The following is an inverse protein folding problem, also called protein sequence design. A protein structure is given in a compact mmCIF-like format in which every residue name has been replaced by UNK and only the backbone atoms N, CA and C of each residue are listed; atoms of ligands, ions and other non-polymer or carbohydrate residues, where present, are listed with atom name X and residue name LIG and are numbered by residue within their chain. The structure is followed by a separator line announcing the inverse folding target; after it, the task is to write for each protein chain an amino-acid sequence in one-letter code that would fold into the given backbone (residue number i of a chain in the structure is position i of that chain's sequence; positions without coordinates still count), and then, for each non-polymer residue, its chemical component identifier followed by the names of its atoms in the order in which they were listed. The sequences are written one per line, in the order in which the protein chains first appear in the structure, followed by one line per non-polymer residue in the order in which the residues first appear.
data_IF_990090211484
#
_entry.id   IF_990090211484
#
_cell.length_a   1.000
_cell.length_b   1.000
_cell.length_c   1.000
_cell.angle_alpha   90.00
_cell.angle_beta   90.00
_cell.angle_gamma   90.00
#
_symmetry.space_group_name_H-M   'P 1'
#
loop_
_entity.id
_entity.type
_entity.pdbx_description
1 polymer ?
#
# COMPACT_ATOMS: atom_id res chain seq x y z
N UNK A 1 -45.96 19.37 -6.30
CA UNK A 1 -45.03 18.03 -6.84
C UNK A 1 -43.81 18.06 -6.48
N UNK A 2 -43.23 17.20 -5.38
CA UNK A 2 -42.26 17.23 -4.74
C UNK A 2 -41.95 15.76 -5.32
N UNK A 3 -40.86 15.45 -6.13
CA UNK A 3 -40.20 14.16 -7.18
C UNK A 3 -38.91 14.14 -6.53
N UNK A 4 -38.57 14.72 -5.83
CA UNK A 4 -37.40 14.47 -5.81
C UNK A 4 -36.42 14.03 -4.33
N UNK A 5 -37.73 14.41 -3.30
CA UNK A 5 -37.15 13.84 -2.05
C UNK A 5 -37.50 12.38 -1.75
N UNK A 6 -38.27 11.68 -2.47
CA UNK A 6 -38.87 10.37 -1.97
C UNK A 6 -36.98 9.36 -2.92
N UNK A 7 -36.22 9.75 -3.84
CA UNK A 7 -35.85 8.78 -3.87
C UNK A 7 -34.12 9.30 -3.41
N UNK A 8 -33.98 10.19 -2.45
CA UNK A 8 -33.01 10.50 -1.80
C UNK A 8 -33.01 9.70 -0.69
N UNK A 9 -34.23 9.28 -0.08
CA UNK A 9 -34.12 8.59 1.37
C UNK A 9 -33.64 7.35 0.81
N UNK A 10 -34.16 6.53 -0.72
CA UNK A 10 -34.41 5.61 -0.97
C UNK A 10 -32.62 4.40 -0.96
N UNK A 11 -31.39 5.51 -0.58
CA UNK A 11 -30.14 5.39 -1.28
C UNK A 11 -29.22 5.96 0.26
N UNK A 12 -29.77 5.97 1.41
CA UNK A 12 -29.31 5.65 2.23
C UNK A 12 -28.46 4.54 3.14
N UNK A 13 -27.22 4.56 3.06
CA UNK A 13 -26.50 3.83 3.58
C UNK A 13 -25.18 4.73 4.16
N UNK A 14 -24.41 3.92 5.23
CA UNK A 14 -23.45 4.25 6.22
C UNK A 14 -22.61 3.57 5.39
N UNK A 15 -21.28 4.24 4.98
CA UNK A 15 -20.34 3.51 4.60
C UNK A 15 -19.10 3.64 5.87
N UNK A 16 -18.81 2.61 6.42
CA UNK A 16 -17.51 3.10 6.75
C UNK A 16 -16.24 2.41 6.09
N UNK A 17 -15.05 3.14 5.83
CA UNK A 17 -13.91 3.22 5.00
C UNK A 17 -12.70 3.09 6.20
N UNK A 18 -11.89 2.04 6.26
CA UNK A 18 -11.08 1.47 6.72
C UNK A 18 -9.73 2.49 6.04
N UNK A 19 -9.21 4.03 6.52
CA UNK A 19 -8.34 4.92 5.83
C UNK A 19 -6.98 4.38 5.28
N UNK A 20 -6.34 3.30 6.61
CA UNK A 20 -4.97 2.39 6.22
C UNK A 20 -5.63 1.21 4.96
N UNK A 21 -6.14 0.66 4.66
CA UNK A 21 -6.18 -0.37 4.31
C UNK A 21 -6.69 0.28 2.61
N UNK A 22 -7.25 0.97 2.59
CA UNK A 22 -7.97 2.02 1.48
C UNK A 22 -6.86 2.55 0.80
N UNK A 23 -5.70 3.69 1.38
CA UNK A 23 -4.58 4.07 1.30
C UNK A 23 -3.66 2.89 0.45
N UNK A 24 -3.22 1.80 1.46
CA UNK A 24 -2.28 0.80 0.82
C UNK A 24 -3.03 0.60 -0.18
N UNK A 25 -4.35 0.10 -0.66
CA UNK A 25 -4.53 -0.46 -1.56
C UNK A 25 -4.50 0.52 -2.77
N UNK A 26 -4.86 2.16 -2.56
CA UNK A 26 -4.39 3.12 -3.79
C UNK A 26 -2.89 2.92 -3.87
N UNK A 27 -2.03 3.24 -3.31
CA UNK A 27 -0.62 3.00 -3.27
C UNK A 27 -0.13 1.84 -4.06
N UNK A 28 -0.12 0.75 -3.84
CA UNK A 28 -0.73 -0.51 -4.57
C UNK A 28 -0.29 -0.55 -5.97
N UNK A 29 -2.25 -0.23 -6.33
CA UNK A 29 -2.94 0.26 -7.51
C UNK A 29 -1.93 1.02 -8.01
N UNK A 30 -0.90 1.93 -7.59
CA UNK A 30 -0.42 3.33 -8.06
C UNK A 30 1.02 2.74 -8.57
N UNK A 31 1.72 1.74 -7.57
CA UNK A 31 2.66 1.17 -7.94
C UNK A 31 2.81 0.39 -9.26
N UNK A 32 1.80 -0.77 -9.13
CA UNK A 32 1.75 -1.56 -10.32
C UNK A 32 1.48 -1.12 -11.64
N UNK A 33 0.81 0.01 -11.58
CA UNK A 33 0.23 0.84 -13.02
C UNK A 33 1.60 1.06 -13.22
N UNK A 34 2.68 1.86 -12.76
CA UNK A 34 4.11 2.50 -13.03
C UNK A 34 4.73 1.59 -12.51
N UNK A 35 5.16 0.45 -12.80
CA UNK A 35 5.78 -0.65 -12.65
C UNK A 35 6.70 -0.41 -13.89
N UNK A 36 8.21 -0.58 -13.30
CA UNK A 36 9.50 -0.20 -14.31
C UNK A 36 9.47 1.55 -14.81
N UNK A 37 8.93 2.47 -14.51
CA UNK A 37 8.71 4.02 -14.22
C UNK A 37 8.31 4.30 -12.95
N UNK A 38 8.45 3.39 -11.79
CA UNK A 38 7.87 4.15 -10.52
C UNK A 38 8.69 5.68 -9.88
N UNK A 39 7.83 6.88 -9.63
CA UNK A 39 8.81 7.76 -9.20
C UNK A 39 9.13 7.38 -8.03
N UNK A 40 10.63 7.81 -8.10
CA UNK A 40 11.84 7.59 -6.93
C UNK A 40 12.34 8.98 -6.13
N UNK A 41 12.49 8.75 -5.49
CA UNK A 41 13.25 9.94 -4.59
C UNK A 41 14.58 9.25 -4.00
N UNK A 42 16.00 10.47 -4.08
CA UNK A 42 17.13 9.96 -3.98
C UNK A 42 17.57 10.04 -2.25
N UNK A 43 17.87 9.33 -1.40
CA UNK A 43 18.30 10.12 0.18
C UNK A 43 19.17 10.41 0.14
N UNK A 44 18.94 11.81 0.70
CA UNK A 44 19.99 12.75 1.08
C UNK A 44 21.35 12.33 1.23
N UNK A 45 21.20 11.16 2.67
CA UNK A 45 22.61 10.22 2.67
C UNK A 45 22.49 9.00 2.34
N UNK A 46 22.80 8.36 1.75
CA UNK A 46 22.77 6.79 1.25
C UNK A 46 22.72 5.78 3.09
N UNK A 47 22.04 5.29 2.71
CA UNK A 47 22.17 4.43 4.17
C UNK A 47 22.52 3.16 3.92
N UNK A 48 23.71 2.87 5.00
CA UNK A 48 24.09 1.39 4.31
C UNK A 48 23.58 0.47 5.81
N UNK A 49 23.35 -1.00 5.26
CA UNK A 49 22.32 -1.77 5.74
C UNK A 49 23.15 -3.26 5.67
N UNK A 50 23.39 -3.63 7.06
CA UNK A 50 24.04 -4.98 7.10
C UNK A 50 22.59 -5.60 7.31
N UNK A 51 23.66 -7.54 6.78
CA UNK A 51 22.71 -8.01 6.11
C UNK A 51 23.06 -9.14 6.52
N UNK A 52 22.55 -10.63 6.82
CA UNK A 52 23.09 -11.98 6.31
C UNK A 52 23.48 -12.18 4.82
N UNK A 53 24.34 -12.98 4.51
CA UNK A 53 24.82 -13.32 3.36
C UNK A 53 23.76 -13.61 2.12
N UNK A 54 22.88 -14.11 3.22
CA UNK A 54 22.00 -14.78 2.06
C UNK A 54 20.82 -13.30 2.21
N UNK A 55 20.54 -12.53 2.69
CA UNK A 55 19.52 -11.58 2.53
C UNK A 55 20.44 -10.55 1.58
N UNK A 56 21.57 -10.28 1.59
CA UNK A 56 22.48 -9.36 0.87
C UNK A 56 22.24 -10.50 -0.64
N UNK A 57 22.53 -11.63 -0.67
CA UNK A 57 22.23 -11.86 -2.25
C UNK A 57 21.14 -11.96 -3.23
N UNK A 58 20.03 -12.02 -2.04
CA UNK A 58 18.92 -12.11 -2.28
C UNK A 58 18.23 -10.97 -3.33
N UNK A 59 18.82 -10.13 -2.44
CA UNK A 59 18.51 -8.77 -3.25
C UNK A 59 19.42 -8.46 -4.51
N UNK A 60 20.61 -9.28 -4.37
CA UNK A 60 21.44 -8.47 -5.64
C UNK A 60 21.07 -9.77 -6.75
N UNK A 61 20.14 -10.66 -6.25
CA UNK A 61 19.65 -11.31 -7.32
C UNK A 61 18.31 -10.84 -8.38
N UNK A 62 18.40 -9.66 -7.44
CA UNK A 62 16.81 -9.21 -7.67
C UNK A 62 17.25 -7.70 -7.76
N UNK A 63 18.22 -7.55 -8.46
CA UNK A 63 17.83 -5.40 -8.86
C UNK A 63 17.29 -5.17 -9.53
N UNK A 64 17.00 -5.45 -10.67
CA UNK A 64 16.09 -5.13 -12.01
C UNK A 64 14.70 -5.12 -11.29
N UNK A 65 14.54 -6.02 -10.23
CA UNK A 65 12.69 -6.08 -9.83
C UNK A 65 12.65 -4.70 -9.25
N UNK A 66 13.37 -4.45 -8.38
CA UNK A 66 13.56 -3.95 -7.18
C UNK A 66 13.88 -2.14 -7.86
N UNK A 67 14.65 -1.94 -8.61
CA UNK A 67 14.64 -0.54 -9.38
C UNK A 67 13.73 -0.57 -10.26
N UNK A 68 12.77 -1.17 -11.22
CA UNK A 68 11.50 -1.21 -11.81
C UNK A 68 10.34 -0.48 -10.44
N UNK A 69 10.54 -1.49 -9.04
CA UNK A 69 9.93 -0.86 -8.13
C UNK A 69 10.37 0.67 -7.62
N UNK A 70 11.25 1.13 -7.68
CA UNK A 70 11.86 2.52 -7.98
C UNK A 70 12.82 2.36 -6.37
N UNK A 71 13.39 1.18 -6.23
CA UNK A 71 14.45 0.87 -5.16
C UNK A 71 15.72 0.93 -5.94
N UNK A 72 16.84 2.00 -5.56
CA UNK A 72 18.24 1.93 -5.75
C UNK A 72 18.92 1.30 -5.01
N UNK A 73 19.99 -0.12 -4.99
CA UNK A 73 20.48 -0.59 -4.39
C UNK A 73 22.13 -0.55 -4.97
N UNK A 74 23.11 -0.45 -4.03
CA UNK A 74 24.24 -0.91 -4.64
C UNK A 74 25.01 -1.68 -3.28
N UNK A 75 25.94 -3.26 -4.24
CA UNK A 75 26.76 -3.67 -3.17
C UNK A 75 28.09 -2.83 -2.84
N UNK A 76 28.54 -3.06 -1.26
CA UNK A 76 28.75 -1.96 -0.62
C UNK A 76 30.15 -3.15 -0.27
N UNK A 77 29.94 -4.71 -0.50
CA UNK A 77 31.11 -5.35 0.12
C UNK A 77 30.66 -5.72 1.72
N UNK A 78 31.45 -7.10 1.78
CA UNK A 78 31.03 -7.75 3.13
C UNK A 78 29.50 -8.27 2.87
N UNK A 79 28.81 -8.21 4.21
CA UNK A 79 27.38 -7.84 3.88
C UNK A 79 26.70 -6.66 3.90
N UNK A 80 27.24 -6.14 3.33
CA UNK A 80 26.20 -4.60 3.47
C UNK A 80 26.18 -4.16 2.18
N UNK A 81 25.18 -3.87 2.18
CA UNK A 81 24.32 -2.85 0.63
C UNK A 81 24.07 -1.25 1.02
N UNK A 82 24.12 -0.73 -0.02
CA UNK A 82 23.87 0.85 0.35
C UNK A 82 22.56 1.05 -0.28
N UNK A 83 21.45 1.23 -0.01
CA UNK A 83 20.16 2.05 -0.17
C UNK A 83 20.37 3.70 -0.93
N UNK A 84 20.66 3.94 -2.05
CA UNK A 84 20.63 5.05 -2.43
C UNK A 84 18.91 5.91 -2.97
N UNK A 85 18.12 5.13 -3.32
CA UNK A 85 16.51 5.77 -3.37
C UNK A 85 15.32 4.99 -3.18
N UNK A 86 14.40 5.54 -3.13
CA UNK A 86 13.29 4.80 -2.46
C UNK A 86 11.97 5.69 -2.84
N UNK A 87 10.56 4.78 -3.91
CA UNK A 87 9.80 5.52 -3.77
C UNK A 87 9.58 6.77 -3.41
N UNK A 88 9.15 7.26 -4.48
CA UNK A 88 8.85 8.95 -3.75
C UNK A 88 7.39 8.94 -2.85
N UNK A 89 6.45 7.82 -2.54
CA UNK A 89 5.48 7.58 -0.75
C UNK A 89 6.39 7.57 0.08
N UNK A 90 7.41 6.52 0.14
CA UNK A 90 8.02 6.20 1.33
C UNK A 90 8.73 7.02 1.93
N UNK A 91 8.45 7.56 3.11
CA UNK A 91 9.31 8.07 4.14
C UNK A 91 10.90 7.95 4.23
N UNK A 92 11.90 8.57 3.83
CA UNK A 92 13.19 7.86 4.40
C UNK A 92 13.78 7.05 5.68
N UNK A 93 12.89 7.49 6.83
CA UNK A 93 13.25 6.84 7.99
C UNK A 93 12.38 5.45 7.73
N UNK A 94 11.59 4.89 7.21
CA UNK A 94 11.35 3.74 6.85
C UNK A 94 12.10 3.11 5.78
N UNK A 95 12.93 3.48 4.98
CA UNK A 95 13.81 2.47 4.36
C UNK A 95 14.75 1.08 4.62
N UNK A 96 15.07 1.27 5.61
CA UNK A 96 16.41 0.53 6.22
C UNK A 96 15.13 -0.71 6.24
N UNK A 97 14.34 -0.61 7.40
CA UNK A 97 13.45 -1.65 7.51
C UNK A 97 12.46 -2.27 6.63
N UNK A 98 12.19 -1.41 5.40
CA UNK A 98 11.48 -1.86 3.86
C UNK A 98 12.71 -2.84 3.32
N UNK A 99 14.06 -2.29 3.49
CA UNK A 99 14.91 -3.14 2.31
C UNK A 99 15.21 -4.51 2.84
N UNK A 100 15.03 -4.55 4.63
CA UNK A 100 15.06 -5.56 5.23
C UNK A 100 14.08 -6.56 5.31
N UNK A 101 12.74 -6.28 5.07
CA UNK A 101 11.39 -6.87 4.84
C UNK A 101 11.33 -7.12 3.47
N UNK A 102 11.87 -6.67 2.58
CA UNK A 102 12.10 -7.42 1.35
C UNK A 102 13.01 -8.20 1.49
N UNK A 103 14.57 -8.27 1.52
CA UNK A 103 14.60 -9.28 1.50
C UNK A 103 14.46 -10.59 2.17
N UNK A 104 13.92 -10.44 3.49
CA UNK A 104 13.46 -11.56 3.88
C UNK A 104 12.05 -12.49 3.10
N UNK A 105 11.29 -11.46 2.59
CA UNK A 105 10.54 -11.93 1.61
C UNK A 105 11.03 -12.70 0.10
N UNK A 106 11.50 -12.02 0.02
CA UNK A 106 12.57 -12.62 -1.48
C UNK A 106 13.40 -14.24 -1.17
N UNK A 107 13.85 -14.31 -0.05
CA UNK A 107 14.71 -15.57 1.01
C UNK A 107 13.73 -16.45 0.70
N UNK A 108 12.29 -16.29 1.14
CA UNK A 108 11.77 -17.35 1.71
C UNK A 108 10.33 -17.77 0.60
N UNK A 109 10.42 -16.93 -0.63
CA UNK A 109 9.57 -17.31 -1.68
C UNK A 109 10.78 -17.99 -2.73
N UNK A 110 10.45 -19.04 -3.79
CA UNK A 110 10.53 -19.78 -3.99
C UNK A 110 11.26 -19.76 -5.61
N UNK A 111 11.97 -20.29 -6.38
CA UNK A 111 12.70 -20.06 -7.78
C UNK A 111 11.63 -19.80 -8.52
N UNK A 112 10.69 -19.90 -8.25
CA UNK A 112 9.86 -19.88 -9.88
C UNK A 112 8.64 -18.86 -10.14
N UNK A 113 8.92 -18.21 -9.49
CA UNK A 113 7.64 -16.74 -9.84
C UNK A 113 7.59 -15.62 -9.51
N UNK A 114 8.47 -15.20 -10.54
CA UNK A 114 8.81 -13.97 -10.55
C UNK A 114 7.62 -12.90 -10.30
N UNK A 115 6.47 -12.83 -10.77
CA UNK A 115 5.17 -11.77 -10.49
C UNK A 115 5.32 -12.12 -8.90
N UNK A 116 5.18 -13.49 -8.24
CA UNK A 116 4.86 -13.43 -6.81
C UNK A 116 6.22 -12.49 -6.27
N UNK A 117 7.43 -12.40 -6.83
CA UNK A 117 8.06 -11.34 -6.19
C UNK A 117 8.16 -9.74 -6.45
N UNK A 118 7.25 -9.40 -7.57
CA UNK A 118 7.02 -8.36 -7.48
C UNK A 118 5.45 -8.05 -6.77
N UNK A 119 4.67 -8.49 -6.75
CA UNK A 119 4.21 -8.56 -5.74
C UNK A 119 4.02 -8.29 -4.14
N UNK A 120 4.80 -9.11 -4.01
CA UNK A 120 5.84 -8.75 -2.73
C UNK A 120 6.04 -7.39 -2.16
N UNK A 121 7.12 -7.33 -3.34
CA UNK A 121 7.69 -5.81 -3.39
C UNK A 121 6.73 -4.77 -3.03
N UNK A 122 6.03 -4.85 -3.90
CA UNK A 122 5.03 -3.65 -4.61
C UNK A 122 4.03 -3.51 -2.57
N UNK A 123 3.71 -4.83 -2.80
CA UNK A 123 2.96 -5.04 -1.20
C UNK A 123 3.66 -4.49 0.12
N UNK A 124 5.17 -4.47 0.05
CA UNK A 124 5.83 -4.40 0.92
C UNK A 124 6.04 -2.74 1.21
N UNK A 125 6.09 -1.86 -0.16
CA UNK A 125 6.51 -0.85 -0.18
C UNK A 125 5.02 0.25 -0.43
N UNK A 126 3.78 -0.57 -0.47
CA UNK A 126 2.75 0.08 -0.24
C UNK A 126 2.13 -0.20 1.40
N UNK A 127 2.44 -0.81 2.35
CA UNK A 127 2.29 -1.24 3.11
C UNK A 127 2.90 0.03 4.10
N UNK A 128 4.30 0.02 3.72
CA UNK A 128 5.44 1.01 3.98
C UNK A 128 4.90 2.72 4.12
N UNK A 129 4.23 2.81 2.90
CA UNK A 129 3.88 4.10 2.86
C UNK A 129 2.64 4.60 2.76
N UNK A 130 1.59 3.78 3.05
CA UNK A 130 0.48 4.09 3.53
C UNK A 130 0.30 4.71 5.44
N UNK A 131 -0.79 5.48 4.97
CA UNK A 131 -1.30 6.38 6.08
C UNK A 131 -1.14 5.45 7.13
N UNK A 132 -0.75 5.51 7.92
CA UNK A 132 -0.77 4.64 9.76
C UNK A 132 -1.78 5.07 10.46
N UNK A 133 -2.10 4.43 11.50
CA UNK A 133 -3.37 4.76 12.68
C UNK A 133 -3.04 5.70 13.84
N UNK A 134 -3.30 7.65 13.78
CA UNK A 134 -2.35 8.41 14.60
C UNK A 134 -2.16 9.41 13.58
N UNK A 135 -1.49 8.72 12.39
CA UNK A 135 -1.18 10.18 11.06
C UNK A 135 -2.53 11.05 11.08
N UNK A 136 -2.24 12.33 11.29
CA UNK A 136 -2.77 13.54 9.97
C UNK A 136 -3.22 13.22 8.85
N UNK A 137 -4.80 13.55 8.44
CA UNK A 137 -5.08 13.22 7.38
C UNK A 137 -5.84 14.61 6.98
N UNK A 138 -6.06 15.37 6.07
CA UNK A 138 -6.92 16.33 6.11
C UNK A 138 -8.18 16.23 5.66
N UNK A 139 -9.33 16.42 6.18
CA UNK A 139 -10.76 16.27 5.57
C UNK A 139 -10.79 16.37 3.86
N UNK A 140 -9.96 16.57 3.29
CA UNK A 140 -9.89 16.87 1.47
C UNK A 140 -9.17 15.90 1.22
N UNK A 141 -8.42 14.87 1.74
CA UNK A 141 -7.40 14.25 1.12
C UNK A 141 -8.33 12.34 1.87
N UNK A 142 -9.29 12.30 2.37
CA UNK A 142 -10.16 11.45 3.88
C UNK A 142 -11.32 11.48 2.28
N UNK A 143 -11.95 12.79 1.64
CA UNK A 143 -12.96 12.77 0.48
C UNK A 143 -12.40 12.10 -0.20
N UNK A 144 -11.03 12.52 -1.11
CA UNK A 144 -11.00 12.17 -2.40
C UNK A 144 -10.29 10.62 -2.57
N UNK A 145 -10.08 10.22 -0.91
CA UNK A 145 -9.73 8.36 -1.00
C UNK A 145 -11.26 7.63 -0.92
N UNK A 146 -12.08 8.40 -0.23
CA UNK A 146 -13.48 7.79 -0.09
C UNK A 146 -14.02 7.81 -1.65
N UNK A 147 -13.92 8.79 -1.93
CA UNK A 147 -14.51 9.21 -3.97
C UNK A 147 -14.28 8.10 -4.70
N UNK A 148 -12.75 7.87 -4.49
CA UNK A 148 -11.85 6.70 -5.56
C UNK A 148 -12.64 5.27 -5.01
N UNK A 149 -12.74 5.12 -3.75
CA UNK A 149 -13.09 3.58 -3.52
C UNK A 149 -14.49 3.60 -4.19
N UNK A 150 -14.87 4.49 -3.35
CA UNK A 150 -16.72 4.17 -3.96
C UNK A 150 -17.15 4.88 -5.21
N UNK A 151 -16.15 5.41 -6.50
CA UNK A 151 -16.56 5.47 -7.52
C UNK A 151 -15.92 3.73 -8.10
N UNK A 152 -15.46 3.16 -7.59
CA UNK A 152 -15.04 1.52 -7.91
C UNK A 152 -13.16 2.30 -8.74
N UNK A 153 -12.72 3.21 -8.45
CA UNK A 153 -11.50 3.36 -9.09
C UNK A 153 -10.51 2.60 -8.15
N UNK A 154 -10.30 2.78 -7.09
CA UNK A 154 -9.84 1.76 -6.52
C UNK A 154 -10.24 0.42 -5.91
N UNK A 155 -9.95 -1.01 -5.94
CA UNK A 155 -10.79 -1.62 -5.27
C UNK A 155 -10.90 -1.63 -4.11
N UNK A 156 -12.30 -2.41 -3.52
CA UNK A 156 -12.55 -2.32 -2.12
C UNK A 156 -12.18 -3.02 -1.32
N UNK A 157 -10.61 -3.88 -1.58
CA UNK A 157 -10.08 -4.44 -0.45
C UNK A 157 -8.66 -4.23 -0.82
N UNK A 158 -8.34 -4.40 0.30
CA UNK A 158 -6.46 -4.76 0.51
C UNK A 158 -5.70 -5.29 -0.20
N UNK A 159 -5.18 -5.04 -0.58
CA UNK A 159 -3.64 -5.88 -1.16
C UNK A 159 -3.85 -7.20 -0.38
N UNK A 160 -3.88 -7.41 0.52
CA UNK A 160 -4.19 -8.96 1.44
C UNK A 160 -5.37 -9.22 1.53
N UNK A 161 -6.38 -8.80 0.60
CA UNK A 161 -7.48 -9.44 0.63
C UNK A 161 -8.93 -9.22 1.08
N UNK A 162 -8.48 -8.08 2.40
CA UNK A 162 -9.61 -7.66 3.52
C UNK A 162 -10.25 -6.21 2.91
N UNK A 163 -11.53 -6.61 2.97
CA UNK A 163 -12.55 -5.43 2.65
C UNK A 163 -12.28 -4.10 3.51
N UNK A 164 -11.80 -2.99 2.61
CA UNK A 164 -12.00 -1.95 2.91
C UNK A 164 -12.87 -0.94 3.22
N UNK A 165 -14.13 -1.56 2.73
CA UNK A 165 -15.76 -0.48 2.85
C UNK A 165 -16.23 -1.56 4.24
N UNK A 166 -17.00 -1.23 4.72
CA UNK A 166 -18.50 -1.92 5.41
C UNK A 166 -19.22 -0.83 5.12
N UNK A 167 -20.43 -1.41 4.54
CA UNK A 167 -21.86 -0.75 3.65
C UNK A 167 -22.88 -1.07 4.70
N UNK A 168 -23.59 -0.43 5.43
CA UNK A 168 -24.68 -0.42 6.25
C UNK A 168 -26.08 -0.09 5.71
N UNK A 169 -27.13 -0.35 5.56
CA UNK A 169 -28.41 0.06 4.88
C UNK A 169 -28.44 0.58 6.52
N UNK A 170 -30.01 1.84 5.65
CA UNK A 170 -30.73 1.66 7.58
C UNK A 170 -31.55 0.90 7.73
N UNK A 171 -31.79 -0.23 7.03
CA UNK A 171 -32.44 -1.05 7.99
C UNK A 171 -31.88 -2.10 8.87
N UNK A 172 -30.47 -2.42 8.20
CA UNK A 172 -29.29 -2.88 9.36
C UNK A 172 -29.47 -2.02 10.62
N UNK A 173 -29.41 -0.77 10.54
CA UNK A 173 -28.84 0.15 11.44
C UNK A 173 -29.83 0.34 12.36
N UNK A 174 -31.07 0.45 11.84
CA UNK A 174 -32.42 0.36 13.05
C UNK A 174 -32.52 -0.96 13.39
N UNK A 175 -32.01 -2.07 12.88
CA UNK A 175 -32.09 -3.60 13.63
C UNK A 175 -30.87 -3.43 14.80
N UNK A 176 -29.51 -2.76 14.66
CA UNK A 176 -28.71 -3.14 15.56
C UNK A 176 -28.94 -1.67 16.60
N UNK A 177 -29.79 -0.72 16.48
CA UNK A 177 -30.50 0.02 17.74
C UNK A 177 -31.61 -1.04 18.09
N UNK A 178 -32.16 -1.93 17.64
CA UNK A 178 -33.15 -2.47 18.54
C UNK A 178 -34.57 -1.91 18.05
N UNK A 179 -34.75 -1.55 16.89
CA UNK A 179 -35.60 -0.69 16.56
C UNK A 179 -36.62 -0.89 15.73
N UNK A 180 -35.98 -2.22 14.92
CA UNK A 180 -37.10 -3.11 14.39
C UNK A 180 -36.37 -4.59 14.29
N UNK A 181 -37.12 -5.81 13.89
CA UNK A 181 -36.80 -7.33 14.66
C UNK A 181 -36.19 -8.32 13.41
#
# INVERSE_FOLDING_TARGET
MSRGLGDVYKRQELCLIDKHAAHERQLYEKLAANYGNVPSQMLLEPTAIDLSAEEKQALLDHVPLLENAGLEIADFGGNTVVLRAVPADVEPQNAESLLIEIANKLLKGGHDALNEHTEWVLHSISCRAAIKAGDKSSPQELLALAEKILSGEVPPFCPHGRPCVLKLTRKELEKQFGRIV
#
